data_IF_988881165224
#
_entry.id   IF_988881165224
#
_cell.length_a   1.000
_cell.length_b   1.000
_cell.length_c   1.000
_cell.angle_alpha   90.00
_cell.angle_beta   90.00
_cell.angle_gamma   90.00
#
_symmetry.space_group_name_H-M   'P 1'
#
loop_
_entity.id
_entity.type
_entity.pdbx_description
1 polymer ?
#
# COMPACT_ATOMS: atom_id res chain seq x y z
N UNK A 1 -30.12 15.30 -34.05
CA UNK A 1 -30.27 13.74 -33.57
C UNK A 1 -28.86 13.17 -32.47
N UNK A 2 -28.57 13.94 -31.60
CA UNK A 2 -27.44 13.22 -30.56
C UNK A 2 -27.45 12.34 -29.95
N UNK A 3 -26.43 11.60 -29.92
CA UNK A 3 -26.07 10.42 -29.41
C UNK A 3 -25.38 11.36 -28.18
N UNK A 4 -25.62 11.38 -27.34
CA UNK A 4 -25.12 11.57 -25.81
C UNK A 4 -24.40 9.94 -25.41
N UNK A 5 -23.26 10.02 -25.63
CA UNK A 5 -22.77 8.59 -25.09
C UNK A 5 -22.31 9.42 -23.69
N UNK A 6 -23.25 8.92 -22.61
CA UNK A 6 -22.82 9.23 -21.23
C UNK A 6 -21.30 8.51 -21.14
N UNK A 7 -20.29 8.93 -20.76
CA UNK A 7 -19.22 8.80 -20.27
C UNK A 7 -19.30 8.77 -18.90
N UNK A 8 -19.69 7.58 -18.22
CA UNK A 8 -19.75 7.51 -17.00
C UNK A 8 -18.55 7.28 -16.17
N UNK A 9 -18.10 7.95 -15.57
CA UNK A 9 -16.66 8.58 -14.89
C UNK A 9 -16.25 6.80 -13.92
N UNK A 10 -15.56 5.88 -15.21
CA UNK A 10 -15.36 4.55 -14.92
C UNK A 10 -14.37 5.31 -12.98
N UNK A 11 -15.16 3.94 -11.97
CA UNK A 11 -14.25 3.89 -11.16
C UNK A 11 -13.37 3.32 -11.46
N UNK A 12 -11.71 3.74 -11.41
CA UNK A 12 -10.90 2.47 -11.41
C UNK A 12 -10.87 1.67 -10.44
N UNK A 13 -11.10 1.95 -8.77
CA UNK A 13 -11.15 1.08 -8.27
C UNK A 13 -12.59 0.45 -7.63
N UNK A 14 -12.74 -0.86 -6.60
CA UNK A 14 -13.55 -0.57 -5.84
C UNK A 14 -13.36 -0.79 -4.09
N UNK A 15 -14.21 -0.70 -3.50
CA UNK A 15 -14.45 -0.44 -1.87
C UNK A 15 -15.13 -1.43 -1.39
N UNK A 16 -14.44 -2.24 -0.37
CA UNK A 16 -15.21 -3.39 0.27
C UNK A 16 -14.58 -2.93 2.02
N UNK A 17 -16.16 -3.13 2.63
CA UNK A 17 -17.13 -2.92 1.82
C UNK A 17 -17.51 -1.34 1.72
N UNK A 18 -18.66 -1.01 0.44
CA UNK A 18 -18.71 -0.18 0.04
C UNK A 18 -18.89 0.70 0.58
N UNK A 19 -19.64 0.88 1.73
CA UNK A 19 -19.67 2.00 2.85
C UNK A 19 -18.42 2.31 3.55
N UNK A 20 -17.67 1.70 3.25
CA UNK A 20 -16.42 1.93 4.13
C UNK A 20 -16.19 3.50 3.93
N UNK A 21 -15.77 4.02 5.00
CA UNK A 21 -14.82 5.28 5.12
C UNK A 21 -13.56 4.81 4.75
N UNK A 22 -13.46 5.42 4.29
CA UNK A 22 -11.41 5.59 3.48
C UNK A 22 -10.78 6.26 4.79
N UNK A 23 -9.58 6.32 5.10
CA UNK A 23 -8.56 7.08 6.19
C UNK A 23 -8.23 7.87 5.06
N UNK A 24 -8.21 9.13 5.35
CA UNK A 24 -7.28 10.48 4.77
C UNK A 24 -6.00 9.86 5.17
N UNK A 25 -5.23 10.14 3.93
CA UNK A 25 -3.40 9.33 4.19
C UNK A 25 -2.76 11.34 3.47
N UNK A 26 -2.07 11.34 4.34
CA UNK A 26 -0.88 12.83 4.34
C UNK A 26 0.77 12.36 4.43
N UNK A 27 1.03 13.48 3.97
CA UNK A 27 2.54 13.39 3.86
C UNK A 27 3.69 13.85 4.99
N UNK A 28 4.43 13.17 5.13
CA UNK A 28 5.28 12.69 4.11
C UNK A 28 4.98 11.16 4.27
N UNK A 29 5.29 10.79 3.43
CA UNK A 29 5.01 9.12 2.50
C UNK A 29 5.97 8.53 2.08
N UNK A 30 6.13 7.40 3.01
CA UNK A 30 7.36 6.43 2.86
C UNK A 30 6.40 5.15 2.03
N UNK A 31 7.52 4.22 1.22
CA UNK A 31 6.82 2.76 1.22
C UNK A 31 8.36 2.18 1.34
N UNK A 32 8.18 0.88 2.09
CA UNK A 32 8.40 -0.59 2.02
C UNK A 32 8.11 -1.40 1.63
N UNK A 33 9.17 -3.00 1.46
CA UNK A 33 8.44 -3.70 1.55
C UNK A 33 8.25 -4.93 2.37
N UNK A 34 7.48 -5.94 3.15
CA UNK A 34 8.06 -6.95 3.27
C UNK A 34 8.26 -8.32 2.60
N UNK A 35 9.62 -8.60 2.64
CA UNK A 35 10.06 -9.53 1.59
C UNK A 35 10.92 -8.82 0.28
N UNK A 36 11.39 -9.59 -0.48
CA UNK A 36 12.04 -8.55 -1.51
C UNK A 36 11.40 -8.69 -2.82
N UNK A 37 10.57 -7.42 -3.20
CA UNK A 37 9.85 -7.21 -4.68
C UNK A 37 9.50 -6.08 -5.13
N UNK A 38 9.53 -5.93 -6.46
CA UNK A 38 9.89 -4.42 -7.19
C UNK A 38 8.20 -3.71 -6.80
N UNK A 39 7.70 -4.10 -5.57
CA UNK A 39 6.09 -3.74 -5.03
C UNK A 39 6.30 -2.12 -4.93
N UNK A 40 7.80 -1.68 -3.82
CA UNK A 40 7.79 -0.77 -3.61
C UNK A 40 8.51 0.94 -4.15
N UNK A 41 9.18 -0.32 -5.15
CA UNK A 41 9.19 0.94 -6.92
C UNK A 41 8.37 0.96 -7.12
N UNK A 42 7.31 -0.50 -7.56
CA UNK A 42 5.94 0.43 -8.56
C UNK A 42 5.42 1.82 -7.81
N UNK A 43 4.73 1.08 -6.50
CA UNK A 43 4.21 2.25 -6.15
C UNK A 43 4.92 3.79 -6.08
N UNK A 44 6.08 3.72 -5.94
CA UNK A 44 6.98 5.11 -6.26
C UNK A 44 6.80 5.87 -7.37
N UNK A 45 6.71 5.03 -8.67
CA UNK A 45 6.68 5.36 -9.60
C UNK A 45 5.43 6.30 -9.99
N UNK A 46 4.45 5.41 -9.58
CA UNK A 46 2.74 5.72 -9.59
C UNK A 46 2.75 7.08 -8.75
N UNK A 47 3.43 6.83 -7.40
CA UNK A 47 3.28 8.20 -6.73
C UNK A 47 4.05 9.43 -8.03
N UNK A 48 5.02 9.42 -8.44
CA UNK A 48 5.84 10.21 -9.09
C UNK A 48 5.08 10.72 -10.52
N UNK A 49 4.28 9.57 -11.26
CA UNK A 49 3.64 10.25 -11.98
C UNK A 49 2.19 10.98 -11.67
N UNK A 50 1.58 11.30 -10.66
CA UNK A 50 0.59 12.14 -9.88
C UNK A 50 1.14 13.65 -8.98
N UNK A 51 2.84 13.24 -9.35
CA UNK A 51 3.44 14.37 -8.24
C UNK A 51 3.52 14.51 -7.05
N UNK A 52 2.99 13.07 -6.21
CA UNK A 52 2.71 12.67 -4.93
C UNK A 52 4.08 12.41 -4.77
N UNK A 53 4.66 13.20 -3.60
CA UNK A 53 5.78 13.01 -3.08
C UNK A 53 5.72 11.46 -2.43
N UNK A 54 6.61 10.75 -2.41
CA UNK A 54 7.05 9.15 -2.02
C UNK A 54 8.14 8.43 -1.67
N UNK A 55 8.43 8.84 -0.38
CA UNK A 55 10.25 7.94 -0.77
C UNK A 55 10.08 6.48 0.07
N UNK A 56 11.29 5.94 -1.15
CA UNK A 56 11.36 4.31 -1.45
C UNK A 56 12.40 4.18 -0.22
N UNK A 57 11.95 3.03 0.50
CA UNK A 57 12.95 2.17 1.30
C UNK A 57 13.20 1.17 1.97
N UNK A 58 13.54 0.07 0.61
CA UNK A 58 13.08 -0.87 0.79
C UNK A 58 13.96 -1.77 2.16
N UNK A 59 14.67 -1.22 3.08
CA UNK A 59 15.45 -1.75 4.08
C UNK A 59 14.97 -0.73 5.25
N UNK A 60 13.63 -0.05 5.12
CA UNK A 60 13.39 0.81 6.54
C UNK A 60 13.62 -0.07 7.64
N UNK A 61 13.98 0.52 9.00
CA UNK A 61 13.81 0.17 9.97
C UNK A 61 13.18 0.87 11.16
N UNK A 62 12.71 0.03 11.97
CA UNK A 62 11.54 1.37 13.27
C UNK A 62 13.15 2.70 13.57
N UNK A 63 14.39 2.18 13.75
CA UNK A 63 15.08 3.16 13.48
C UNK A 63 14.87 4.26 13.07
N UNK A 64 14.84 4.26 11.72
CA UNK A 64 14.84 5.12 11.01
C UNK A 64 13.59 6.21 11.19
N UNK A 65 12.16 5.40 11.36
CA UNK A 65 11.09 6.29 11.65
C UNK A 65 10.87 6.87 12.87
N UNK A 66 11.86 6.43 14.03
CA UNK A 66 11.82 7.24 15.51
C UNK A 66 12.52 8.20 14.76
N UNK A 67 14.26 7.85 13.79
CA UNK A 67 15.00 8.96 13.81
C UNK A 67 14.38 10.34 13.16
N UNK A 68 13.72 10.00 11.63
CA UNK A 68 12.74 10.60 11.14
C UNK A 68 11.40 11.88 12.28
N UNK A 69 11.19 10.90 13.18
CA UNK A 69 10.53 11.68 13.97
C UNK A 69 11.34 12.73 15.04
N UNK A 70 12.01 11.91 15.35
CA UNK A 70 13.21 13.24 16.19
C UNK A 70 13.88 14.24 15.25
N UNK A 71 13.91 14.43 14.06
CA UNK A 71 14.19 15.68 13.25
C UNK A 71 13.56 16.33 12.43
N UNK A 72 11.83 16.49 13.55
CA UNK A 72 10.46 17.09 12.64
C UNK A 72 10.15 16.56 11.64
N UNK A 73 10.56 15.09 10.98
CA UNK A 73 10.38 14.90 9.63
C UNK A 73 9.68 13.56 9.66
N UNK A 74 8.63 13.47 10.73
CA UNK A 74 8.11 12.19 11.03
C UNK A 74 7.21 11.94 10.24
N UNK A 75 6.87 10.73 9.61
CA UNK A 75 6.13 9.91 8.29
C UNK A 75 4.68 10.39 8.45
N UNK A 76 4.07 10.80 8.07
CA UNK A 76 2.17 10.33 8.80
C UNK A 76 1.70 9.28 7.84
N UNK A 77 2.66 8.94 6.81
CA UNK A 77 1.72 7.54 5.95
C UNK A 77 3.10 6.71 5.43
N UNK A 78 2.57 4.92 6.08
CA UNK A 78 3.39 4.05 5.65
C UNK A 78 2.71 2.90 4.61
N UNK A 79 3.32 2.93 3.63
CA UNK A 79 2.70 1.78 2.41
C UNK A 79 3.60 0.51 2.81
N UNK A 80 3.17 -0.55 2.83
CA UNK A 80 4.25 -1.87 2.84
C UNK A 80 3.68 -2.62 2.12
N UNK A 81 4.39 -2.67 0.89
CA UNK A 81 4.12 -3.65 -0.15
C UNK A 81 4.40 -5.32 0.44
N UNK A 82 3.86 -6.51 -0.07
CA UNK A 82 3.94 -7.71 0.43
C UNK A 82 4.12 -8.51 -0.83
N UNK A 83 4.70 -10.15 -0.55
CA UNK A 83 5.05 -10.97 -1.49
C UNK A 83 6.89 -10.50 -1.90
N UNK A 84 7.45 -11.83 -2.35
CA UNK A 84 8.57 -11.82 -2.52
C UNK A 84 8.86 -12.10 -3.92
N UNK A 85 9.79 -12.27 -3.95
CA UNK A 85 11.33 -13.09 -4.99
C UNK A 85 11.89 -13.76 -4.79
N UNK A 86 11.95 -14.87 -5.00
CA UNK A 86 12.72 -15.93 -4.63
C UNK A 86 14.56 -16.25 -5.19
N UNK A 87 13.76 -15.54 -6.00
CA UNK A 87 15.56 -15.19 -7.30
C UNK A 87 15.98 -13.59 -6.61
N UNK A 88 15.07 -12.58 -6.15
CA UNK A 88 15.60 -11.44 -5.69
C UNK A 88 16.22 -11.72 -4.31
N UNK A 89 15.53 -12.01 -3.03
CA UNK A 89 15.55 -12.93 -1.35
C UNK A 89 17.19 -13.32 -1.93
N UNK A 90 17.41 -14.44 -2.72
CA UNK A 90 18.60 -14.95 -2.53
C UNK A 90 19.65 -14.38 -3.15
N UNK A 91 19.65 -13.45 -4.06
CA UNK A 91 20.60 -13.12 -4.37
C UNK A 91 20.92 -11.63 -3.37
N UNK A 92 20.17 -11.11 -2.41
CA UNK A 92 20.22 -10.57 -1.60
C UNK A 92 20.70 -10.81 -0.78
N UNK A 93 20.88 -12.57 -0.29
CA UNK A 93 20.92 -13.08 0.71
C UNK A 93 20.17 -12.87 2.18
N UNK A 94 19.24 -12.20 2.12
CA UNK A 94 17.87 -11.83 2.51
C UNK A 94 16.64 -12.98 3.08
N UNK A 95 16.66 -13.32 4.19
CA UNK A 95 16.08 -14.53 4.85
C UNK A 95 14.31 -13.69 5.13
N UNK A 96 12.98 -14.66 5.38
CA UNK A 96 11.98 -14.18 5.27
C UNK A 96 12.03 -14.00 6.68
N UNK A 97 12.39 -14.78 7.61
CA UNK A 97 12.36 -14.67 9.20
C UNK A 97 12.97 -13.40 9.86
N UNK A 98 13.94 -12.70 8.97
CA UNK A 98 14.47 -11.51 9.33
C UNK A 98 13.89 -10.32 8.63
N UNK A 99 13.04 -10.69 7.58
CA UNK A 99 12.54 -9.45 6.58
C UNK A 99 10.55 -9.62 7.67
N UNK A 100 9.95 -10.53 8.22
CA UNK A 100 9.13 -10.56 9.05
C UNK A 100 9.50 -10.07 10.26
N UNK A 101 10.42 -10.74 10.97
CA UNK A 101 11.10 -9.59 12.45
C UNK A 101 11.16 -8.11 11.69
N UNK A 102 11.92 -7.67 10.84
CA UNK A 102 12.43 -6.07 10.70
C UNK A 102 10.66 -5.54 10.46
N UNK A 103 9.75 -6.07 9.78
CA UNK A 103 8.69 -5.40 9.40
C UNK A 103 7.45 -5.44 10.56
N UNK A 104 7.54 -6.73 11.50
CA UNK A 104 6.66 -6.37 12.61
C UNK A 104 7.65 -4.74 13.76
N UNK A 105 8.86 -5.26 13.87
CA UNK A 105 9.46 -4.06 13.99
C UNK A 105 8.84 -2.44 13.97
N UNK A 106 9.00 -2.21 12.15
CA UNK A 106 8.73 -1.19 11.85
C UNK A 106 7.24 -0.75 12.31
N UNK A 107 5.93 -1.87 12.16
CA UNK A 107 4.56 -1.73 12.01
C UNK A 107 4.74 -1.37 13.42
N UNK A 108 4.96 -1.71 14.89
CA UNK A 108 5.18 -1.30 16.07
C UNK A 108 5.52 -0.19 16.12
N UNK A 109 6.50 0.41 15.13
CA UNK A 109 6.76 1.71 15.92
C UNK A 109 5.92 3.17 15.26
N UNK A 110 5.97 2.51 13.75
CA UNK A 110 4.50 3.30 13.09
C UNK A 110 3.34 3.22 14.04
N UNK A 111 2.81 2.56 14.57
CA UNK A 111 1.86 2.52 15.57
C UNK A 111 2.10 3.71 16.62
N UNK A 112 3.31 3.30 17.19
CA UNK A 112 3.41 4.29 18.22
C UNK A 112 3.11 5.84 17.87
N UNK A 113 3.73 6.01 16.44
CA UNK A 113 4.17 7.64 16.24
C UNK A 113 2.90 7.86 15.34
N UNK A 114 1.73 7.01 15.07
CA UNK A 114 -0.15 7.39 14.99
C UNK A 114 0.48 7.69 13.23
N UNK A 115 1.25 6.64 12.53
CA UNK A 115 1.12 6.52 11.53
C UNK A 115 0.07 5.70 10.60
N UNK A 116 -0.42 6.44 9.42
CA UNK A 116 -1.18 5.47 8.88
C UNK A 116 -0.97 4.27 8.28
N UNK A 117 -0.45 3.44 8.59
CA UNK A 117 -0.49 1.93 7.92
C UNK A 117 -1.36 1.34 6.94
N UNK A 118 -0.69 1.29 5.42
CA UNK A 118 -1.38 0.62 4.38
C UNK A 118 -0.50 -0.46 3.62
N UNK A 119 -1.54 -1.63 4.25
CA UNK A 119 -0.95 -3.23 3.19
C UNK A 119 -1.31 -3.08 1.54
N UNK A 120 -0.40 -3.12 0.72
CA UNK A 120 0.30 -3.34 -0.59
C UNK A 120 -0.23 -4.99 -0.82
N UNK A 121 -0.65 -5.17 -1.87
CA UNK A 121 -0.43 -6.72 -2.77
C UNK A 121 -0.76 -5.91 -4.01
N UNK A 122 0.70 -5.60 -5.20
CA UNK A 122 -0.02 -5.03 -6.54
C UNK A 122 0.60 -5.63 -7.50
N UNK A 123 1.10 -6.60 -7.54
CA UNK A 123 2.53 -7.32 -8.16
C UNK A 123 1.41 -8.82 -8.83
N UNK A 124 -0.07 -8.94 -8.32
CA UNK A 124 -0.67 -9.97 -8.55
C UNK A 124 -0.30 -11.25 -8.12
N UNK A 125 -1.21 -12.49 -8.47
CA UNK A 125 -1.17 -14.01 -8.21
C UNK A 125 0.79 -14.28 -7.74
N UNK A 126 1.23 -13.89 -9.06
CA UNK A 126 3.34 -14.11 -8.74
C UNK A 126 3.40 -14.22 -8.04
N UNK A 127 3.31 -13.60 -6.76
CA UNK A 127 3.63 -12.81 -5.69
C UNK A 127 2.96 -13.29 -4.72
N UNK A 128 1.87 -14.69 -4.40
CA UNK A 128 1.48 -15.25 -3.79
C UNK A 128 1.48 -16.93 -4.10
N UNK A 129 2.25 -17.21 -4.03
CA UNK A 129 2.41 -18.57 -4.27
C UNK A 129 3.24 -19.59 -3.68
N UNK A 130 4.36 -19.14 -2.59
CA UNK A 130 4.53 -20.02 -1.80
C UNK A 130 4.39 -19.12 -0.11
N UNK A 131 4.67 -20.46 0.94
CA UNK A 131 5.41 -19.94 2.18
C UNK A 131 5.85 -18.68 2.82
N UNK A 132 6.67 -18.02 1.67
CA UNK A 132 7.39 -16.92 2.30
C UNK A 132 6.70 -15.42 1.54
N UNK A 133 6.13 -15.28 0.66
CA UNK A 133 4.78 -14.67 0.30
C UNK A 133 3.77 -14.64 1.30
N UNK A 134 3.39 -15.99 1.70
CA UNK A 134 2.40 -15.86 2.92
C UNK A 134 2.34 -15.36 4.13
N UNK A 135 3.55 -15.53 4.45
CA UNK A 135 4.71 -14.59 5.52
C UNK A 135 4.33 -13.50 5.59
N UNK A 136 4.99 -13.10 4.76
CA UNK A 136 4.78 -11.31 4.37
C UNK A 136 3.68 -11.05 4.39
N UNK A 137 2.65 -11.43 3.77
CA UNK A 137 0.70 -11.08 4.22
C UNK A 137 0.44 -11.11 5.24
N UNK A 138 0.66 -12.45 6.16
CA UNK A 138 0.31 -12.47 7.38
C UNK A 138 0.78 -11.60 8.00
N UNK A 139 1.82 -10.72 7.82
CA UNK A 139 2.74 -9.89 9.19
C UNK A 139 2.31 -8.86 8.76
N UNK A 140 1.63 -8.34 7.45
CA UNK A 140 1.40 -6.89 7.43
C UNK A 140 0.14 -6.99 7.02
N UNK A 141 -0.56 -7.64 6.63
CA UNK A 141 -2.30 -7.21 6.10
C UNK A 141 -2.94 -7.40 7.94
N UNK A 142 -2.61 -8.23 8.54
CA UNK A 142 -3.72 -8.17 9.77
C UNK A 142 -4.07 -6.57 10.77
N UNK A 143 -2.30 -5.67 10.54
CA UNK A 143 -1.93 -4.86 10.95
C UNK A 143 -2.16 -3.56 10.47
N UNK A 144 -2.61 -3.19 8.89
CA UNK A 144 -3.12 -2.17 8.33
C UNK A 144 -4.11 -1.01 8.61
N UNK A 145 -4.07 0.17 8.47
CA UNK A 145 -6.02 0.42 8.33
C UNK A 145 -6.51 0.39 6.92
N UNK A 146 -5.48 0.04 6.26
CA UNK A 146 -6.86 0.02 4.70
C UNK A 146 -5.61 -1.06 4.06
N UNK A 147 -6.32 -1.85 3.35
CA UNK A 147 -5.80 -2.73 2.30
C UNK A 147 -6.39 -2.36 0.96
N UNK A 148 -4.85 -2.25 -0.03
CA UNK A 148 -5.43 -2.46 -1.26
C UNK A 148 -4.04 -3.34 -2.55
N UNK A 149 -4.97 -4.29 -3.27
CA UNK A 149 -4.37 -4.91 -3.78
C UNK A 149 -5.11 -5.11 -5.20
N UNK A 150 -3.98 -5.96 -6.22
CA UNK A 150 -4.74 -5.85 -7.60
C UNK A 150 -5.54 -6.56 -7.40
N UNK A 151 -6.26 -7.11 -8.27
CA UNK A 151 -7.51 -7.94 -8.65
C UNK A 151 -6.97 -9.14 -8.75
N UNK A 152 -6.36 -9.49 -9.54
CA UNK A 152 -5.42 -10.35 -10.44
C UNK A 152 -4.58 -11.43 -9.04
N UNK A 153 -4.30 -10.76 -7.72
CA UNK A 153 -3.99 -11.17 -7.14
C UNK A 153 -4.77 -11.64 -5.45
N UNK A 154 -6.27 -11.70 -6.04
CA UNK A 154 -7.25 -11.65 -5.19
C UNK A 154 -8.49 -12.86 -5.80
N UNK A 155 -8.10 -12.86 -6.69
CA UNK A 155 -9.07 -13.62 -7.65
C UNK A 155 -9.64 -15.02 -7.20
N UNK A 156 -9.38 -15.68 -6.12
CA UNK A 156 -9.73 -16.65 -4.88
C UNK A 156 -10.16 -16.04 -3.59
N UNK A 157 -10.49 -14.64 -3.36
CA UNK A 157 -11.33 -13.89 -2.55
C UNK A 157 -10.17 -13.84 -1.49
N UNK A 158 -8.88 -14.59 -1.00
CA UNK A 158 -8.18 -14.01 -0.43
C UNK A 158 -7.97 -12.77 0.47
N UNK A 159 -7.47 -11.99 -0.14
CA UNK A 159 -7.32 -10.78 0.86
C UNK A 159 -9.18 -10.39 1.26
N UNK A 160 -9.87 -10.39 0.14
CA UNK A 160 -11.11 -9.95 0.63
C UNK A 160 -11.79 -10.77 2.25
N UNK A 161 -11.48 -12.31 2.21
CA UNK A 161 -11.34 -12.74 3.29
C UNK A 161 -11.07 -12.15 4.95
N UNK A 162 -9.49 -11.40 4.62
CA UNK A 162 -8.75 -11.17 5.39
C UNK A 162 -9.06 -9.79 5.80
N UNK A 163 -9.32 -8.94 4.72
CA UNK A 163 -10.15 -7.38 4.85
C UNK A 163 -11.20 -7.79 6.09
N UNK A 164 -12.41 -8.46 5.91
CA UNK A 164 -13.63 -8.79 6.75
C UNK A 164 -12.97 -9.23 7.79
N UNK A 165 -11.95 -10.34 7.80
CA UNK A 165 -12.09 -10.83 9.63
C UNK A 165 -11.04 -9.89 10.35
N UNK A 166 -10.33 -8.85 9.57
CA UNK A 166 -9.66 -7.60 10.49
C UNK A 166 -10.57 -6.71 10.72
N UNK A 167 -11.38 -6.35 9.85
CA UNK A 167 -12.71 -5.21 9.53
C UNK A 167 -11.40 -4.20 9.09
N UNK A 168 -10.86 -4.69 8.40
CA UNK A 168 -9.98 -3.58 7.41
C UNK A 168 -11.04 -3.42 6.40
N UNK A 169 -10.93 -1.74 5.50
CA UNK A 169 -11.25 -1.62 4.65
C UNK A 169 -9.99 -2.16 2.84
N UNK A 170 -10.71 -2.60 2.22
CA UNK A 170 -10.31 -3.26 0.75
C UNK A 170 -10.61 -2.48 -0.27
N UNK A 171 -9.40 -1.60 -0.97
CA UNK A 171 -9.18 -1.08 -2.37
C UNK A 171 -8.95 -2.21 -3.03
N UNK A 172 -9.64 -2.27 -4.12
CA UNK A 172 -9.17 -3.10 -5.36
C UNK A 172 -8.98 -2.46 -6.67
N UNK A 173 -7.74 -2.78 -7.35
CA UNK A 173 -7.25 -1.83 -8.73
C UNK A 173 -7.12 -3.01 -9.39
N UNK A 174 -7.85 -3.08 -10.92
CA UNK A 174 -7.69 -3.90 -11.31
C UNK A 174 -6.21 -3.83 -12.72
N UNK A 175 -5.04 -2.71 -12.23
CA UNK A 175 -4.08 -2.80 -13.15
C UNK A 175 -2.64 -1.49 -12.32
N UNK A 176 -2.00 -1.74 -11.65
CA UNK A 176 -1.05 -1.02 -10.97
C UNK A 176 -0.89 0.45 -11.27
N UNK A 177 -1.35 0.51 -12.33
CA UNK A 177 -1.32 1.86 -13.15
C UNK A 177 -2.75 2.61 -12.41
N UNK A 178 -3.51 1.88 -12.16
CA UNK A 178 -4.56 2.68 -11.52
C UNK A 178 -5.01 2.86 -9.99
N UNK A 179 -3.58 2.45 -9.00
CA UNK A 179 -2.96 3.31 -8.07
C UNK A 179 -3.53 4.55 -8.15
N UNK A 180 -3.11 5.67 -9.04
CA UNK A 180 -2.78 6.58 -8.99
C UNK A 180 -4.00 6.98 -8.43
N UNK A 181 -5.41 6.68 -9.45
CA UNK A 181 -6.53 7.33 -8.98
C UNK A 181 -7.41 6.94 -7.62
N UNK A 182 -6.45 5.83 -6.96
CA UNK A 182 -6.61 5.16 -5.20
C UNK A 182 -6.01 6.56 -4.38
N UNK A 183 -4.71 6.69 -4.69
CA UNK A 183 -3.71 8.00 -4.27
C UNK A 183 -4.34 8.91 -4.31
N UNK A 184 -4.82 9.87 -5.05
CA UNK A 184 -5.66 11.15 -5.52
C UNK A 184 -6.51 10.99 -4.38
N UNK A 185 -7.40 10.16 -4.27
CA UNK A 185 -8.51 10.01 -3.48
C UNK A 185 -7.59 9.93 -1.81
N UNK A 186 -7.11 9.63 -1.68
CA UNK A 186 -6.55 8.80 -0.74
C UNK A 186 -5.95 10.02 0.00
N UNK A 187 -4.87 10.96 -0.55
CA UNK A 187 -4.06 12.11 -0.15
C UNK A 187 -4.96 13.48 -0.65
N UNK A 188 -6.00 13.30 -1.18
CA UNK A 188 -6.93 14.99 -1.80
C UNK A 188 -6.13 15.39 -2.95
N UNK A 189 -5.34 14.70 -3.42
CA UNK A 189 -4.44 15.37 -4.54
C UNK A 189 -5.54 15.69 -5.77
N UNK A 190 -6.27 17.02 -5.53
CA UNK A 190 -7.00 17.25 -6.49
C UNK A 190 -8.35 17.78 -6.22
N UNK A 191 -8.46 18.28 -5.41
CA UNK A 191 -9.28 19.66 -4.65
C UNK A 191 -8.79 21.06 -4.10
N UNK A 192 -7.55 21.19 -4.70
CA UNK A 192 -7.95 22.92 -4.68
C UNK A 192 -9.52 23.39 -4.78
N UNK A 193 -10.13 23.13 -3.95
CA UNK A 193 -11.69 23.97 -4.05
C UNK A 193 -10.83 25.81 -5.00
N UNK A 194 -12.02 25.60 -5.79
CA UNK A 194 -11.73 26.93 -6.33
C UNK A 194 -12.55 27.98 -5.62
N UNK A 195 -11.86 28.40 -4.55
CA UNK A 195 -12.40 29.96 -3.82
C UNK A 195 -12.22 30.95 -5.13
N UNK A 196 -12.88 30.85 -5.54
CA UNK A 196 -12.95 32.07 -6.99
C UNK A 196 -14.30 32.98 -5.66
N UNK A 197 -13.85 33.91 -4.97
CA UNK A 197 -14.09 35.34 -5.14
C UNK A 197 -15.41 35.79 -4.60
#
# INVERSE_FOLDING_TARGET
MGLQGSYATEQTFEILPPTAQLPVAELPLVVTTCGQSPGALMIRIVCGSIGLQCEEADLLTAKDLKSKAEEGQAYKTLIITTGTSLKGMGAAGIDIDYEVSRIKAVIQEAKKEGILIIGAHIEGMKRRVDETDYASIGTVIPESNLIIVRADGNEDGYFTKLAKEHNIPLITVKETLHLANVFKKLFQTGEKASTSS
#
